data_IF_691053955486
#
_entry.id   IF_691053955486
#
_cell.length_a   1.000
_cell.length_b   1.000
_cell.length_c   1.000
_cell.angle_alpha   90.00
_cell.angle_beta   90.00
_cell.angle_gamma   90.00
#
_symmetry.space_group_name_H-M   'P 1'
#
loop_
_entity.id
_entity.type
_entity.pdbx_description
1 polymer ?
#
# COMPACT_ATOMS: atom_id res chain seq x y z
N UNK A 1 28.82 46.57 -3.74
CA UNK A 1 29.08 44.85 -4.30
C UNK A 1 27.40 44.41 -3.58
N UNK A 2 26.32 44.51 -4.16
CA UNK A 2 25.35 43.97 -3.56
C UNK A 2 24.89 42.70 -3.05
N UNK A 3 23.75 42.99 -2.07
CA UNK A 3 23.79 41.50 -1.17
C UNK A 3 22.44 41.32 -1.43
N UNK A 4 21.84 41.95 -2.30
CA UNK A 4 20.31 41.75 -2.85
C UNK A 4 19.36 40.77 -3.76
N UNK A 5 20.60 39.74 -3.36
CA UNK A 5 20.52 39.10 -4.92
C UNK A 5 20.03 37.33 -4.30
N UNK A 6 19.67 37.43 -2.94
CA UNK A 6 19.83 36.10 -1.81
C UNK A 6 18.18 35.68 -1.94
N UNK A 7 17.24 36.50 -2.05
CA UNK A 7 15.82 35.62 -1.50
C UNK A 7 14.69 36.75 -2.41
N UNK A 8 14.55 36.23 -3.87
CA UNK A 8 13.05 35.86 -3.92
C UNK A 8 13.27 34.09 -4.49
N UNK A 9 12.79 33.80 -3.52
CA UNK A 9 12.73 32.26 -3.41
C UNK A 9 11.26 32.30 -4.14
N UNK A 10 10.88 31.90 -5.28
CA UNK A 10 9.53 31.99 -5.88
C UNK A 10 8.44 31.54 -4.88
N UNK A 11 7.58 31.85 -3.94
CA UNK A 11 6.78 30.76 -3.44
C UNK A 11 5.95 29.97 -4.49
N UNK A 12 5.91 28.45 -4.06
CA UNK A 12 5.55 27.64 -4.99
C UNK A 12 3.85 28.36 -5.07
N UNK A 13 3.55 28.21 -6.27
CA UNK A 13 1.71 28.41 -6.98
C UNK A 13 1.48 26.45 -6.55
N UNK A 14 0.20 27.38 -5.94
CA UNK A 14 -0.75 25.57 -5.77
C UNK A 14 -1.03 24.86 -6.86
N UNK A 15 -0.75 25.20 -8.15
CA UNK A 15 -0.40 23.96 -9.39
C UNK A 15 0.97 23.43 -8.81
N UNK A 16 1.97 23.98 -8.53
CA UNK A 16 3.36 22.99 -8.40
C UNK A 16 3.18 21.94 -7.19
N UNK A 17 2.45 22.79 -5.95
CA UNK A 17 2.46 22.21 -5.11
C UNK A 17 1.46 20.60 -5.06
N UNK A 18 0.30 20.60 -5.66
CA UNK A 18 -0.68 20.36 -6.35
C UNK A 18 -0.28 19.26 -6.93
N UNK A 19 1.09 19.51 -8.26
CA UNK A 19 2.13 18.31 -8.70
C UNK A 19 3.04 17.68 -8.55
N UNK A 20 3.47 18.22 -7.77
CA UNK A 20 4.77 17.66 -6.84
C UNK A 20 3.78 16.39 -5.57
N UNK A 21 2.82 16.94 -4.57
CA UNK A 21 2.06 16.31 -4.00
C UNK A 21 1.41 14.91 -4.87
N UNK A 22 1.16 14.93 -5.99
CA UNK A 22 0.50 13.68 -6.61
C UNK A 22 1.32 13.19 -7.20
N UNK A 23 2.78 13.56 -7.43
CA UNK A 23 4.27 13.00 -7.98
C UNK A 23 4.40 11.68 -6.99
N UNK A 24 4.09 12.25 -5.42
CA UNK A 24 5.21 11.61 -4.69
C UNK A 24 3.44 10.73 -4.38
N UNK A 25 2.20 11.02 -4.29
CA UNK A 25 1.30 9.73 -4.00
C UNK A 25 1.37 8.75 -5.58
N UNK A 26 1.78 8.95 -6.57
CA UNK A 26 1.63 8.05 -7.62
C UNK A 26 3.04 7.21 -7.43
N UNK A 27 3.61 7.24 -7.10
CA UNK A 27 4.73 6.60 -6.08
C UNK A 27 4.41 5.57 -5.18
N UNK A 28 3.70 6.59 -3.98
CA UNK A 28 3.39 5.37 -2.91
C UNK A 28 2.62 4.42 -3.43
N UNK A 29 1.83 4.65 -4.85
CA UNK A 29 1.01 3.81 -5.56
C UNK A 29 1.65 2.87 -6.60
N UNK A 30 2.41 3.01 -6.91
CA UNK A 30 3.07 2.11 -7.75
C UNK A 30 4.14 1.27 -6.96
N UNK A 31 4.76 1.89 -5.82
CA UNK A 31 5.38 0.64 -4.98
C UNK A 31 4.50 -0.05 -4.27
N UNK A 32 3.15 0.60 -3.57
CA UNK A 32 1.88 -0.65 -3.08
C UNK A 32 1.55 -2.03 -4.14
N UNK A 33 1.11 -1.36 -5.46
CA UNK A 33 0.86 -2.04 -6.67
C UNK A 33 2.15 -3.15 -6.53
N UNK A 34 3.21 -2.80 -6.64
CA UNK A 34 4.63 -3.79 -6.97
C UNK A 34 4.74 -4.74 -5.89
N UNK A 35 4.41 -4.42 -4.49
CA UNK A 35 4.69 -5.08 -3.31
C UNK A 35 3.31 -6.32 -3.50
N UNK A 36 2.38 -6.03 -4.17
CA UNK A 36 1.15 -6.80 -4.19
C UNK A 36 1.22 -7.66 -5.30
N UNK A 37 2.16 -7.49 -6.61
CA UNK A 37 2.56 -8.50 -7.29
C UNK A 37 3.68 -9.61 -6.57
N UNK A 38 4.61 -8.72 -6.18
CA UNK A 38 5.59 -9.52 -5.61
C UNK A 38 5.28 -10.67 -4.44
N UNK A 39 4.14 -10.55 -3.85
CA UNK A 39 3.43 -10.90 -2.55
C UNK A 39 3.57 -12.69 -2.77
N UNK A 40 3.92 -13.46 -4.01
CA UNK A 40 3.70 -14.59 -4.21
C UNK A 40 4.97 -14.87 -4.52
N UNK A 41 6.13 -14.04 -4.60
CA UNK A 41 7.60 -14.55 -4.52
C UNK A 41 8.14 -14.34 -3.31
N UNK A 42 8.96 -15.30 -2.75
CA UNK A 42 9.34 -15.06 -1.13
C UNK A 42 9.72 -13.89 -0.67
N UNK A 43 9.33 -14.19 0.55
CA UNK A 43 8.64 -12.83 1.07
C UNK A 43 9.74 -11.41 1.50
N UNK A 44 9.28 -10.61 0.87
CA UNK A 44 10.01 -9.25 0.67
C UNK A 44 10.30 -8.77 2.33
N UNK A 45 11.68 -8.21 2.04
CA UNK A 45 12.15 -7.37 3.41
C UNK A 45 11.03 -6.54 3.39
N UNK A 46 10.38 -6.39 4.49
CA UNK A 46 9.43 -5.36 4.57
C UNK A 46 9.97 -4.17 5.38
N UNK A 47 10.86 -3.26 4.73
CA UNK A 47 11.30 -1.81 5.43
C UNK A 47 9.74 -1.72 5.95
N UNK A 48 9.86 -1.18 7.15
CA UNK A 48 8.47 -0.55 8.17
C UNK A 48 8.02 0.82 7.09
N UNK A 49 6.91 0.81 6.63
CA UNK A 49 6.60 2.03 5.71
C UNK A 49 6.06 3.21 6.75
N UNK A 50 6.71 3.92 6.20
CA UNK A 50 6.47 5.38 6.36
C UNK A 50 4.90 5.49 6.64
N UNK A 51 4.37 5.82 8.27
CA UNK A 51 2.87 6.38 8.40
C UNK A 51 2.93 7.55 7.29
N UNK A 52 1.95 6.89 6.60
CA UNK A 52 0.90 7.76 5.41
C UNK A 52 0.30 9.10 6.66
N UNK A 53 0.93 10.27 5.62
CA UNK A 53 0.36 11.60 5.92
C UNK A 53 -0.48 12.48 5.08
N UNK A 54 -1.27 12.84 5.13
CA UNK A 54 -2.30 13.46 4.13
C UNK A 54 -1.51 15.19 3.84
N UNK A 55 -1.09 15.29 2.46
CA UNK A 55 -0.37 16.87 2.23
C UNK A 55 -1.25 17.80 2.62
N UNK A 56 -0.48 18.76 3.68
CA UNK A 56 -1.07 20.04 4.03
C UNK A 56 -0.93 21.32 3.05
N UNK A 57 -1.58 22.28 3.16
CA UNK A 57 -1.31 23.44 2.62
C UNK A 57 -1.24 23.35 0.98
N UNK A 58 -1.88 22.74 0.28
CA UNK A 58 -1.52 22.26 -0.59
C UNK A 58 -2.76 23.59 -1.80
N UNK A 59 -3.59 24.59 -0.80
CA UNK A 59 -4.82 25.02 -1.48
C UNK A 59 -5.68 24.83 -2.68
N UNK A 60 -6.29 25.25 -3.14
CA UNK A 60 -7.74 24.87 -3.94
C UNK A 60 -7.08 23.68 -5.38
N UNK A 61 -7.54 22.72 -5.69
CA UNK A 61 -6.83 21.82 -6.22
C UNK A 61 -7.27 22.79 -7.99
N UNK A 62 -6.20 22.76 -8.64
CA UNK A 62 -6.26 22.79 -10.43
C UNK A 62 -7.39 22.47 -11.09
N UNK A 63 -8.02 22.75 -11.83
CA UNK A 63 -8.87 22.16 -12.98
C UNK A 63 -7.72 21.52 -13.84
N UNK A 64 -6.53 21.91 -14.34
CA UNK A 64 -5.82 21.25 -14.91
C UNK A 64 -5.32 20.04 -14.75
N UNK A 65 -5.04 19.31 -13.20
CA UNK A 65 -4.63 18.41 -12.52
C UNK A 65 -6.10 17.53 -11.80
N UNK A 66 -6.90 17.87 -12.21
CA UNK A 66 -8.44 17.63 -11.78
C UNK A 66 -8.37 16.06 -12.24
N UNK A 67 -8.43 15.36 -13.21
CA UNK A 67 -8.59 14.50 -13.78
C UNK A 67 -7.43 13.21 -13.34
N UNK A 68 -6.23 14.21 -13.75
CA UNK A 68 -5.45 13.30 -12.79
C UNK A 68 -5.55 12.72 -11.37
N UNK A 69 -5.87 13.97 -10.53
CA UNK A 69 -6.30 13.49 -9.05
C UNK A 69 -7.36 12.24 -9.10
N UNK A 70 -8.38 12.47 -9.96
CA UNK A 70 -9.65 11.56 -10.12
C UNK A 70 -8.92 10.33 -10.04
N UNK A 71 -8.21 9.96 -11.68
CA UNK A 71 -7.15 8.80 -11.83
C UNK A 71 -6.40 7.67 -10.28
N UNK A 72 -5.59 9.11 -9.86
CA UNK A 72 -4.77 8.11 -8.66
C UNK A 72 -5.86 7.73 -7.45
N UNK A 73 -6.91 8.75 -7.31
CA UNK A 73 -7.94 8.28 -6.59
C UNK A 73 -8.44 7.11 -6.60
N UNK A 74 -9.16 6.51 -7.88
CA UNK A 74 -9.60 5.46 -8.30
C UNK A 74 -8.32 4.03 -8.35
N UNK A 75 -7.29 4.44 -8.68
CA UNK A 75 -6.07 3.32 -8.40
C UNK A 75 -5.93 3.18 -6.79
N UNK A 76 -6.03 3.99 -6.26
CA UNK A 76 -5.34 4.31 -4.82
C UNK A 76 -6.60 3.25 -4.01
N UNK A 77 -8.05 3.75 -4.73
CA UNK A 77 -9.43 2.63 -3.75
C UNK A 77 -8.99 1.26 -4.04
N UNK A 78 -8.73 1.12 -5.50
CA UNK A 78 -8.60 -0.34 -5.88
C UNK A 78 -7.70 -0.87 -5.12
N UNK A 79 -6.14 -0.05 -5.00
CA UNK A 79 -4.90 -0.70 -4.64
C UNK A 79 -5.83 -1.26 -2.49
N UNK A 80 -5.95 -0.56 -2.25
CA UNK A 80 -6.43 -0.62 -0.80
C UNK A 80 -7.65 -1.51 -0.63
N UNK A 81 -8.50 -1.96 -1.35
CA UNK A 81 -9.23 -3.07 -1.49
C UNK A 81 -8.17 -4.21 -1.80
N UNK A 82 -7.56 -4.49 -2.82
CA UNK A 82 -6.78 -5.56 -2.72
C UNK A 82 -5.89 -5.86 -1.55
N UNK A 83 -5.24 -5.06 -1.20
CA UNK A 83 -4.76 -5.04 0.40
C UNK A 83 -5.40 -5.85 1.75
N UNK A 84 -6.79 -5.14 1.57
CA UNK A 84 -7.93 -5.61 2.49
C UNK A 84 -8.09 -7.33 2.23
N UNK A 85 -8.46 -7.73 1.05
CA UNK A 85 -8.59 -8.89 0.23
C UNK A 85 -7.19 -10.01 1.32
N UNK A 86 -6.35 -9.31 0.64
CA UNK A 86 -4.97 -10.07 0.54
C UNK A 86 -4.95 -10.18 2.23
N UNK A 87 -5.12 -9.33 3.22
CA UNK A 87 -5.15 -9.44 4.69
C UNK A 87 -6.19 -10.23 5.62
N UNK A 88 -7.59 -10.37 4.85
CA UNK A 88 -8.28 -11.27 4.97
C UNK A 88 -7.66 -12.73 4.74
N UNK A 89 -7.30 -12.85 3.52
CA UNK A 89 -7.12 -14.41 3.36
C UNK A 89 -5.97 -15.23 4.33
N UNK A 90 -4.93 -13.97 4.28
CA UNK A 90 -3.87 -14.52 5.29
C UNK A 90 -3.91 -14.60 6.78
N UNK A 91 -5.15 -13.87 7.04
CA UNK A 91 -5.73 -14.30 8.78
C UNK A 91 -6.57 -15.79 8.79
N UNK A 92 -7.04 -15.74 7.54
CA UNK A 92 -7.73 -17.38 7.77
C UNK A 92 -6.74 -18.19 7.55
N UNK A 93 -5.51 -17.99 6.88
CA UNK A 93 -4.52 -19.13 6.22
C UNK A 93 -3.91 -19.18 7.91
N UNK A 94 -3.44 -18.41 8.76
CA UNK A 94 -3.08 -18.42 9.61
C UNK A 94 -3.94 -19.68 10.83
N UNK A 95 -4.96 -18.51 11.11
CA UNK A 95 -6.01 -19.57 11.41
C UNK A 95 -6.09 -21.15 11.31
N UNK A 96 -6.22 -21.45 9.92
CA UNK A 96 -6.18 -22.98 9.88
C UNK A 96 -5.03 -23.92 10.03
N UNK A 97 -3.86 -22.68 9.85
CA UNK A 97 -2.40 -23.58 10.41
C UNK A 97 -2.01 -23.41 11.47
N UNK A 98 -2.88 -22.92 12.22
CA UNK A 98 -3.26 -22.98 13.97
C UNK A 98 -3.85 -23.90 14.30
N UNK A 99 -5.10 -24.31 13.58
CA UNK A 99 -5.62 -25.52 14.21
C UNK A 99 -5.18 -26.42 13.65
N UNK A 100 -4.39 -26.64 12.83
CA UNK A 100 -3.53 -28.24 12.57
C UNK A 100 -2.18 -28.16 13.06
N UNK A 101 -1.94 -27.68 13.48
CA UNK A 101 -0.64 -27.47 14.61
C UNK A 101 -1.39 -27.77 16.13
N UNK A 102 -2.55 -27.45 16.46
CA UNK A 102 -3.34 -27.89 17.74
C UNK A 102 -4.42 -29.51 17.61
N UNK A 103 -4.31 -30.15 16.60
CA UNK A 103 -4.96 -31.40 16.20
C UNK A 103 -3.83 -32.35 16.61
N UNK A 104 -4.06 -33.26 17.78
CA UNK A 104 -3.62 -34.36 17.88
C UNK A 104 -3.14 -35.32 16.90
N UNK A 105 -2.35 -36.06 16.65
CA UNK A 105 -2.07 -36.67 15.73
C UNK A 105 -3.27 -37.73 15.80
N UNK A 106 -3.92 -38.38 14.00
CA UNK A 106 -4.70 -39.08 14.26
C UNK A 106 -4.20 -40.78 14.22
N UNK A 107 -4.37 -41.73 15.56
CA UNK A 107 -4.33 -42.82 16.15
C UNK A 107 -4.34 -43.36 14.88
N UNK A 108 -3.69 -44.01 13.85
CA UNK A 108 -4.55 -45.10 13.12
C UNK A 108 -5.15 -46.23 14.06
N UNK A 109 -6.09 -46.85 13.69
CA UNK A 109 -6.74 -47.91 14.15
C UNK A 109 -6.86 -49.18 13.20
N UNK A 110 -6.08 -50.25 13.54
CA UNK A 110 -6.12 -51.06 12.51
C UNK A 110 -7.45 -51.91 12.70
N UNK A 111 -7.96 -52.10 11.84
CA UNK A 111 -9.52 -53.11 11.93
C UNK A 111 -9.39 -54.43 11.92
N UNK A 112 -8.81 -55.46 12.03
CA UNK A 112 -8.08 -56.59 12.25
C UNK A 112 -9.34 -57.46 11.38
N UNK A 113 -10.11 -57.82 10.27
CA UNK A 113 -11.37 -58.61 9.99
C UNK A 113 -10.84 -60.37 10.09
N UNK A 114 -11.21 -60.65 11.02
CA UNK A 114 -11.22 -61.99 11.18
C UNK A 114 -12.04 -62.90 10.26
N UNK A 115 -12.10 -63.65 9.12
CA UNK A 115 -12.98 -64.53 8.84
C UNK A 115 -14.17 -64.54 7.92
#
# INVERSE_FOLDING_TARGET
MSADLLLHRPVPTWETAWSAALAVLELDVAQAEAQLAAAHTSAPVLTSPRAWAPPVGLGPLPASLKTRAEALLDRQISVGRRIAEAANLSRRQAAAAEGMRSRPPAVPVYLDTEG
#
